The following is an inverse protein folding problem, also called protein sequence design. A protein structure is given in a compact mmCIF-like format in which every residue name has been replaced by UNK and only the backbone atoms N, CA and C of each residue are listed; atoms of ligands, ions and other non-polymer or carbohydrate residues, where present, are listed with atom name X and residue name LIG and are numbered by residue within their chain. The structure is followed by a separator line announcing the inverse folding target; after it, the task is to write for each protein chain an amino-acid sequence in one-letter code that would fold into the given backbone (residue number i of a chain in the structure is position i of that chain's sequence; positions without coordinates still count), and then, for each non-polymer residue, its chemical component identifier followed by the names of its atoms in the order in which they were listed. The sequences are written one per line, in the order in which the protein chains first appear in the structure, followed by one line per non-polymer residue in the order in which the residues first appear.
data_IF_278276212409
#
_entry.id   IF_278276212409
#
_cell.length_a   1.000
_cell.length_b   1.000
_cell.length_c   1.000
_cell.angle_alpha   90.00
_cell.angle_beta   90.00
_cell.angle_gamma   90.00
#
_symmetry.space_group_name_H-M   'P 1'
#
loop_
_entity.id
_entity.type
_entity.pdbx_description
1 polymer ?
#
# COMPACT_ATOMS: atom_id res chain seq x y z
N UNK A 1 21.39 9.66 -25.49
CA UNK A 1 21.18 8.98 -24.04
C UNK A 1 21.63 7.28 -25.03
N UNK A 2 22.27 6.63 -23.87
CA UNK A 2 22.49 5.17 -24.85
C UNK A 2 21.91 4.09 -24.21
N UNK A 3 20.96 3.61 -25.61
CA UNK A 3 19.95 2.75 -24.60
C UNK A 3 19.86 1.35 -24.22
N UNK A 4 21.35 0.89 -24.52
CA UNK A 4 22.00 -0.54 -23.37
C UNK A 4 21.95 0.08 -22.11
N UNK A 5 22.24 0.90 -21.90
CA UNK A 5 21.89 1.57 -19.87
C UNK A 5 21.33 1.50 -19.38
N UNK A 6 20.34 1.81 -20.23
CA UNK A 6 18.98 1.61 -19.81
C UNK A 6 18.22 0.66 -19.16
N UNK A 7 18.65 -0.47 -20.48
CA UNK A 7 18.05 -1.76 -20.53
C UNK A 7 18.50 -2.66 -19.22
N UNK A 8 19.80 -2.37 -19.31
CA UNK A 8 20.60 -2.98 -17.81
C UNK A 8 20.55 -3.10 -16.58
N UNK A 9 19.86 -1.69 -16.00
CA UNK A 9 19.37 -1.05 -14.75
C UNK A 9 17.87 -1.07 -15.07
N UNK A 10 16.92 -1.37 -15.78
CA UNK A 10 15.68 -2.02 -16.21
C UNK A 10 15.84 -3.73 -15.65
N UNK A 11 16.21 -4.48 -15.99
CA UNK A 11 16.34 -5.32 -15.96
C UNK A 11 17.31 -5.45 -14.24
N UNK A 12 18.14 -5.01 -13.89
CA UNK A 12 18.70 -5.61 -12.48
C UNK A 12 17.35 -4.82 -11.84
N UNK A 13 17.01 -3.69 -12.00
CA UNK A 13 15.65 -3.44 -10.93
C UNK A 13 13.91 -3.89 -11.09
N UNK A 14 14.56 -4.54 -12.50
CA UNK A 14 13.18 -5.83 -12.36
C UNK A 14 13.10 -7.15 -11.24
N UNK A 15 14.53 -7.39 -11.52
CA UNK A 15 14.63 -8.81 -10.47
C UNK A 15 14.33 -8.40 -9.11
N UNK A 16 14.60 -7.28 -8.02
CA UNK A 16 13.98 -6.39 -7.43
C UNK A 16 12.71 -5.76 -7.17
N UNK A 17 11.50 -6.62 -7.99
CA UNK A 17 10.55 -6.39 -7.30
C UNK A 17 9.86 -7.33 -6.32
N UNK A 18 10.73 -6.63 -4.95
CA UNK A 18 10.39 -6.96 -3.54
C UNK A 18 8.61 -7.41 -3.88
N UNK A 19 9.01 -8.44 -3.36
CA UNK A 19 7.22 -9.12 -2.92
C UNK A 19 6.51 -8.28 -2.17
N UNK A 20 5.41 -8.83 -1.89
CA UNK A 20 4.62 -8.06 -0.98
C UNK A 20 5.18 -7.84 0.46
N UNK A 21 5.14 -6.65 0.30
CA UNK A 21 5.95 -6.20 2.19
C UNK A 21 4.81 -5.58 2.86
N UNK A 22 4.27 -6.15 4.30
CA UNK A 22 3.27 -5.86 4.99
C UNK A 22 3.57 -4.34 5.40
N UNK A 23 4.90 -3.87 5.72
CA UNK A 23 5.37 -2.57 6.40
C UNK A 23 5.15 -1.25 5.53
N UNK A 24 5.44 -1.89 3.94
CA UNK A 24 5.52 -1.03 3.00
C UNK A 24 3.96 -0.43 2.57
N UNK A 25 3.08 -1.78 2.76
CA UNK A 25 1.59 -1.88 2.65
C UNK A 25 0.80 -0.78 3.77
N UNK A 26 1.14 -0.84 4.89
CA UNK A 26 0.67 0.12 6.01
C UNK A 26 0.81 1.24 6.02
N UNK A 27 2.25 1.03 5.51
CA UNK A 27 3.17 3.03 5.22
C UNK A 27 2.20 3.46 4.17
N UNK A 28 2.38 2.87 3.08
CA UNK A 28 1.38 3.28 1.78
C UNK A 28 -0.16 3.70 2.50
N UNK A 29 -1.09 2.69 2.95
CA UNK A 29 -2.38 2.99 3.22
C UNK A 29 -2.66 4.13 4.09
N UNK A 30 -1.66 4.32 5.09
CA UNK A 30 -1.53 5.55 6.24
C UNK A 30 -1.24 6.89 5.64
N UNK A 31 -0.72 6.39 5.00
CA UNK A 31 -0.20 8.33 3.86
C UNK A 31 -1.33 8.61 3.21
N UNK A 32 -1.97 7.58 2.52
CA UNK A 32 -3.27 7.98 1.80
C UNK A 32 -4.15 8.37 2.50
N UNK A 33 -4.38 7.75 3.62
CA UNK A 33 -5.39 8.26 4.73
C UNK A 33 -5.65 9.62 5.13
N UNK A 34 -4.35 9.75 5.65
CA UNK A 34 -3.53 11.07 6.52
C UNK A 34 -3.73 12.17 5.08
N UNK A 35 -3.75 11.82 3.91
CA UNK A 35 -3.99 12.51 2.93
C UNK A 35 -5.09 13.29 2.54
N UNK A 36 -6.24 12.28 2.54
CA UNK A 36 -7.41 12.71 2.33
C UNK A 36 -8.11 13.15 3.48
N UNK A 37 -7.71 13.07 4.75
CA UNK A 37 -8.53 13.51 5.54
C UNK A 37 -7.56 15.11 5.72
N UNK A 38 -6.48 15.36 5.49
CA UNK A 38 -5.85 16.66 5.16
C UNK A 38 -6.94 17.18 4.52
N UNK A 39 -7.22 17.00 3.03
CA UNK A 39 -7.51 17.51 2.02
C UNK A 39 -8.96 17.92 1.86
N UNK A 40 -9.50 17.21 3.36
CA UNK A 40 -10.76 17.47 3.54
C UNK A 40 -12.19 16.03 3.02
N UNK A 41 -11.12 15.31 2.43
CA UNK A 41 -12.02 14.42 1.33
C UNK A 41 -12.51 13.26 1.84
N UNK A 42 -11.95 12.82 3.07
CA UNK A 42 -12.32 11.72 4.31
C UNK A 42 -13.60 12.10 4.91
N UNK A 43 -14.42 11.32 4.97
CA UNK A 43 -15.02 11.45 6.71
C UNK A 43 -14.45 11.36 7.73
N UNK A 44 -15.32 11.98 8.46
CA UNK A 44 -14.75 11.46 9.90
C UNK A 44 -14.89 10.64 10.56
N UNK A 45 -13.80 10.07 11.19
CA UNK A 45 -13.46 8.85 11.93
C UNK A 45 -12.19 8.01 10.77
N UNK A 46 -12.69 8.07 9.86
CA UNK A 46 -11.98 7.36 8.53
C UNK A 46 -10.46 6.48 9.25
N UNK A 47 -9.49 7.39 9.83
CA UNK A 47 -7.96 6.47 10.19
C UNK A 47 -8.59 5.84 11.62
N UNK A 48 -9.85 6.05 12.09
CA UNK A 48 -9.66 4.78 13.11
C UNK A 48 -10.43 3.10 12.50
N UNK A 49 -11.03 3.89 11.40
CA UNK A 49 -12.00 2.44 10.77
C UNK A 49 -10.88 1.64 10.14
N UNK A 50 -10.11 2.36 9.41
CA UNK A 50 -9.04 1.92 8.77
C UNK A 50 -8.09 0.77 9.36
N UNK A 51 -8.00 1.68 10.48
CA UNK A 51 -6.30 1.24 11.67
C UNK A 51 -7.54 -0.17 12.30
N UNK A 52 -8.60 -0.22 12.32
CA UNK A 52 -9.66 -1.28 12.84
C UNK A 52 -9.91 -2.42 11.92
N UNK A 53 -10.24 -2.15 10.91
CA UNK A 53 -10.66 -3.02 10.00
C UNK A 53 -9.69 -3.44 8.99
N UNK A 54 -8.65 -3.02 8.32
CA UNK A 54 -7.50 -3.18 7.65
C UNK A 54 -6.00 -3.75 8.58
N UNK A 55 -6.04 -3.30 9.74
CA UNK A 55 -4.81 -3.88 10.45
C UNK A 55 -5.15 -4.38 11.27
N UNK A 56 -6.57 -4.16 12.45
CA UNK A 56 -6.50 -5.38 13.54
C UNK A 56 -7.20 -6.74 13.04
N UNK A 57 -8.16 -5.94 11.94
CA UNK A 57 -9.20 -6.98 11.86
C UNK A 57 -8.56 -8.06 10.50
N UNK A 58 -7.93 -7.19 9.72
CA UNK A 58 -7.49 -8.34 8.19
C UNK A 58 -6.02 -8.89 8.46
N UNK A 59 -6.11 -9.62 7.56
CA UNK A 59 -5.22 -10.08 7.42
C UNK A 59 -4.13 -9.54 6.78
N UNK A 60 -3.35 -8.77 7.14
CA UNK A 60 -2.04 -8.10 5.94
C UNK A 60 -0.93 -8.61 5.84
N UNK A 61 -0.45 -9.93 6.66
CA UNK A 61 0.72 -10.68 6.36
C UNK A 61 0.98 -11.22 4.92
N UNK A 62 0.26 -11.10 4.11
CA UNK A 62 0.30 -11.40 2.35
C UNK A 62 -0.41 -10.62 1.22
N UNK A 63 -0.26 -10.77 0.44
CA UNK A 63 -0.80 -9.77 -1.01
C UNK A 63 -2.68 -10.24 -1.11
N UNK A 64 -2.82 -11.41 -0.90
CA UNK A 64 -3.62 -11.60 -1.26
C UNK A 64 -4.83 -11.11 0.02
N UNK A 65 -4.18 -11.24 1.05
CA UNK A 65 -4.90 -10.63 2.30
C UNK A 65 -5.55 -9.44 2.39
N UNK A 66 -4.25 -8.69 2.62
CA UNK A 66 -4.23 -7.14 2.18
C UNK A 66 -5.12 -6.68 1.05
N UNK A 67 -5.51 -7.51 -0.02
CA UNK A 67 -6.08 -6.88 -1.03
C UNK A 67 -7.73 -7.38 -0.86
N UNK A 68 -7.98 -8.72 -0.17
CA UNK A 68 -9.05 -8.80 0.66
C UNK A 68 -9.40 -7.64 1.62
N UNK A 69 -8.70 -7.70 2.64
CA UNK A 69 -9.06 -6.29 3.48
C UNK A 69 -9.47 -5.05 3.10
N UNK A 70 -8.73 -4.61 1.39
CA UNK A 70 -9.09 -3.39 1.37
C UNK A 70 -10.71 -3.61 0.52
N UNK A 71 -10.77 -5.09 -0.20
CA UNK A 71 -11.94 -4.73 -0.75
C UNK A 71 -13.38 -5.35 -0.03
N UNK A 72 -12.80 -5.41 1.44
CA UNK A 72 -14.15 -5.77 2.28
C UNK A 72 -14.15 -4.09 2.94
N UNK A 73 -13.64 -3.41 3.28
CA UNK A 73 -13.53 -2.19 3.62
C UNK A 73 -14.50 -1.26 3.40
N UNK A 74 -15.37 -0.56 4.14
CA UNK A 74 -16.29 0.02 3.91
C UNK A 74 -16.82 0.76 4.29
#
# INVERSE_FOLDING_TARGET
INPGYWSEKVRAGRDEIEGFDPDLFEQQVKRYVAHSIRDGEAPRGLGREVTSEIFEQGDISHEAGARAALADFR
#
